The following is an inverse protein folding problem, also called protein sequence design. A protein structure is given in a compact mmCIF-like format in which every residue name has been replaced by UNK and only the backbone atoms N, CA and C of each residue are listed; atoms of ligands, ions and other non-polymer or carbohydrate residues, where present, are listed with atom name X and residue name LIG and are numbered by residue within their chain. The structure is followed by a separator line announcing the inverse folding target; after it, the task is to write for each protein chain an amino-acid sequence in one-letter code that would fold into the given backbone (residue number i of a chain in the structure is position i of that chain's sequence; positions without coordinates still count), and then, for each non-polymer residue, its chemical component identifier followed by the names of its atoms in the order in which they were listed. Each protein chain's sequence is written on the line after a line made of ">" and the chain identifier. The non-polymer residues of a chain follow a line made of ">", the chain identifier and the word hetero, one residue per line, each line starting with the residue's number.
data_IF_010121236249
#
_entry.id   IF_010121236249
#
_cell.length_a   1.000
_cell.length_b   1.000
_cell.length_c   1.000
_cell.angle_alpha   90.00
_cell.angle_beta   90.00
_cell.angle_gamma   90.00
#
_symmetry.space_group_name_H-M   'P 1'
#
loop_
_entity.id
_entity.type
_entity.pdbx_description
1 polymer ?
#
# COMPACT_ATOMS: atom_id res chain seq x y z
N UNK A 1 16.12 40.40 -28.64
CA UNK A 1 14.60 39.61 -28.14
C UNK A 1 14.48 39.33 -26.71
N UNK A 2 13.57 39.76 -26.00
CA UNK A 2 13.47 39.75 -24.22
C UNK A 2 11.84 38.82 -24.63
N UNK A 3 12.48 37.58 -24.09
CA UNK A 3 11.03 37.25 -24.16
C UNK A 3 10.59 36.95 -22.20
N UNK A 4 9.23 37.77 -23.01
CA UNK A 4 8.54 37.70 -21.47
C UNK A 4 7.16 36.67 -20.95
N UNK A 5 7.84 36.51 -19.65
CA UNK A 5 7.18 35.06 -19.15
C UNK A 5 5.38 35.52 -19.12
N UNK A 6 4.97 34.44 -20.29
CA UNK A 6 3.56 34.77 -19.94
C UNK A 6 3.00 34.15 -18.66
N UNK A 7 2.39 34.79 -17.71
CA UNK A 7 1.96 34.26 -16.56
C UNK A 7 0.55 33.47 -16.96
N UNK A 8 0.65 32.14 -17.01
CA UNK A 8 -0.48 31.09 -16.67
C UNK A 8 -1.69 31.49 -15.58
N UNK A 9 -2.82 32.69 -15.67
CA UNK A 9 -3.44 32.34 -15.13
C UNK A 9 -4.03 30.85 -14.72
N UNK A 10 -4.29 30.14 -13.62
CA UNK A 10 -4.88 29.02 -13.18
C UNK A 10 -6.05 28.92 -12.81
N UNK A 11 -7.16 29.83 -13.25
CA UNK A 11 -8.39 29.86 -13.13
C UNK A 11 -8.68 28.54 -12.52
N UNK A 12 -8.42 27.82 -10.96
CA UNK A 12 -9.28 27.16 -10.48
C UNK A 12 -10.71 26.97 -11.02
N UNK A 13 -10.83 25.63 -11.57
CA UNK A 13 -12.41 25.38 -11.50
C UNK A 13 -13.21 25.62 -10.39
N UNK A 14 -14.59 26.49 -10.36
CA UNK A 14 -15.27 26.16 -8.82
C UNK A 14 -15.51 25.27 -8.86
N UNK A 15 -15.22 24.98 -7.14
CA UNK A 15 -15.77 23.57 -6.60
C UNK A 15 -17.36 23.72 -6.78
N UNK A 16 -18.64 22.90 -7.31
CA UNK A 16 -19.74 23.05 -7.34
C UNK A 16 -20.38 23.39 -6.01
N UNK A 17 -20.78 24.25 -5.62
CA UNK A 17 -21.23 24.75 -4.23
C UNK A 17 -22.79 23.49 -4.47
N UNK A 18 -22.53 22.30 -3.23
CA UNK A 18 -23.75 22.44 -2.74
C UNK A 18 -24.35 21.21 -3.05
N UNK A 19 -24.44 19.78 -3.43
CA UNK A 19 -25.23 18.89 -2.99
C UNK A 19 -25.63 18.89 -1.18
N UNK A 20 -26.53 18.61 -0.64
CA UNK A 20 -26.72 18.88 0.21
C UNK A 20 -25.89 17.40 1.27
N UNK A 21 -24.55 17.20 1.39
CA UNK A 21 -23.87 16.17 1.89
C UNK A 21 -24.83 15.61 2.90
N UNK A 22 -25.93 13.94 2.76
CA UNK A 22 -26.32 13.37 3.23
C UNK A 22 -24.89 12.92 4.39
N UNK A 23 -25.21 13.60 5.72
CA UNK A 23 -23.86 13.32 6.63
C UNK A 23 -23.55 11.91 6.39
N UNK A 24 -22.74 11.12 6.20
CA UNK A 24 -22.60 9.85 6.21
C UNK A 24 -23.00 9.74 7.57
N UNK A 25 -23.78 8.70 7.33
CA UNK A 25 -24.09 8.06 9.48
C UNK A 25 -22.69 7.61 9.80
N UNK A 26 -21.90 9.07 10.43
CA UNK A 26 -20.95 8.52 11.19
C UNK A 26 -20.86 8.11 12.02
N UNK A 27 -20.75 6.28 11.99
CA UNK A 27 -20.93 6.20 13.09
C UNK A 27 -19.84 6.69 13.49
N UNK A 28 -19.95 7.37 14.38
CA UNK A 28 -19.08 7.73 15.74
C UNK A 28 -19.04 6.34 16.95
N UNK A 29 -18.07 5.50 15.94
CA UNK A 29 -17.52 4.63 16.70
C UNK A 29 -16.44 5.45 18.19
N UNK A 30 -17.22 6.28 19.07
CA UNK A 30 -16.05 6.77 19.93
C UNK A 30 -14.84 6.08 20.07
N UNK A 31 -14.32 6.18 19.33
CA UNK A 31 -13.02 5.56 19.47
C UNK A 31 -11.59 5.83 20.82
N UNK A 32 -12.00 5.37 21.71
CA UNK A 32 -11.35 5.54 23.00
C UNK A 32 -9.73 5.74 22.31
N UNK A 33 -9.41 6.68 22.30
CA UNK A 33 -7.70 7.17 22.02
C UNK A 33 -7.08 6.47 23.06
N UNK A 34 -7.09 6.22 23.97
CA UNK A 34 -6.61 4.90 25.08
C UNK A 34 -6.51 3.64 24.52
N UNK A 35 -7.59 3.38 23.92
CA UNK A 35 -7.62 1.84 23.97
C UNK A 35 -6.07 1.23 23.47
N UNK A 36 -5.79 0.24 24.51
CA UNK A 36 -4.42 -0.19 24.56
C UNK A 36 -4.75 -1.75 23.65
N UNK A 37 -5.69 -1.70 23.24
CA UNK A 37 -6.54 -3.29 22.11
C UNK A 37 -6.06 -2.78 20.96
N UNK A 38 -6.32 -1.94 20.31
CA UNK A 38 -5.61 -1.49 18.80
C UNK A 38 -4.33 -2.30 18.22
N UNK A 39 -3.51 -2.28 19.97
CA UNK A 39 -2.12 -2.63 19.20
C UNK A 39 -1.57 -3.93 20.04
N UNK A 40 -3.00 -4.73 20.20
CA UNK A 40 -2.85 -6.19 20.66
C UNK A 40 -2.52 -7.24 19.74
N UNK A 41 -1.58 -8.20 19.79
CA UNK A 41 -1.25 -9.63 19.16
C UNK A 41 -2.17 -9.40 17.94
N UNK A 42 -2.19 -9.29 16.51
CA UNK A 42 -3.28 -9.74 15.79
C UNK A 42 -3.68 -10.85 15.70
N UNK A 43 -4.92 -11.11 15.92
CA UNK A 43 -5.59 -12.51 15.68
C UNK A 43 -5.41 -12.69 14.19
N UNK A 44 -4.71 -13.52 13.41
CA UNK A 44 -5.25 -14.08 12.11
C UNK A 44 -6.89 -14.28 11.51
N UNK A 45 -7.19 -13.56 10.02
CA UNK A 45 -8.47 -13.11 10.42
C UNK A 45 -8.96 -14.27 10.13
N UNK A 46 -9.70 -14.68 10.26
CA UNK A 46 -10.55 -16.17 10.39
C UNK A 46 -10.99 -16.87 9.03
N UNK A 47 -10.99 -15.52 8.39
CA UNK A 47 -10.59 -16.44 6.57
C UNK A 47 -9.62 -16.48 5.95
N UNK A 48 -8.19 -15.89 6.47
CA UNK A 48 -7.11 -16.34 5.77
C UNK A 48 -6.62 -18.02 6.10
N UNK A 49 -7.15 -18.65 7.33
CA UNK A 49 -6.90 -20.23 6.95
C UNK A 49 -7.66 -20.85 6.15
N UNK A 50 -8.77 -20.74 6.33
CA UNK A 50 -9.64 -21.43 5.00
C UNK A 50 -9.15 -20.89 3.72
N UNK A 51 -8.81 -19.90 3.59
CA UNK A 51 -8.40 -19.43 2.28
C UNK A 51 -7.14 -19.87 1.88
N UNK A 52 -6.12 -19.88 2.47
CA UNK A 52 -4.61 -20.20 2.64
C UNK A 52 -4.70 -21.86 1.84
N UNK A 53 -5.29 -22.97 2.87
CA UNK A 53 -5.80 -24.32 3.03
C UNK A 53 -6.64 -24.74 1.43
N UNK A 54 -7.78 -23.86 1.20
CA UNK A 54 -8.37 -24.29 -0.40
C UNK A 54 -7.70 -23.36 -1.45
N UNK A 55 -6.35 -22.59 -1.39
CA UNK A 55 -5.95 -22.45 -2.75
C UNK A 55 -4.30 -23.38 -2.47
N UNK A 56 -4.13 -23.40 -1.72
CA UNK A 56 -3.13 -24.32 -1.29
C UNK A 56 -3.42 -25.81 -1.94
N UNK A 57 -4.44 -26.53 -1.65
CA UNK A 57 -4.89 -27.67 -1.91
C UNK A 57 -5.20 -27.48 -3.85
N UNK A 58 -5.74 -26.08 -4.25
CA UNK A 58 -6.07 -25.78 -5.61
C UNK A 58 -4.73 -26.11 -6.33
N UNK A 59 -3.71 -25.58 -5.64
CA UNK A 59 -2.34 -25.71 -6.12
C UNK A 59 -1.96 -27.08 -6.48
N UNK A 60 -1.96 -27.80 -5.25
CA UNK A 60 -1.33 -29.68 -5.59
C UNK A 60 -2.08 -30.02 -6.93
N UNK A 61 -3.63 -29.70 -6.73
CA UNK A 61 -4.03 -30.48 -7.52
C UNK A 61 -4.24 -30.36 -9.08
N UNK A 62 -4.09 -28.50 -9.34
CA UNK A 62 -3.74 -28.43 -10.49
C UNK A 62 -2.33 -28.65 -11.12
N UNK A 63 -1.00 -28.80 -9.86
CA UNK A 63 0.08 -29.32 -10.48
C UNK A 63 0.20 -30.99 -10.96
N UNK A 64 -0.45 -31.96 -10.21
CA UNK A 64 -0.97 -33.28 -10.31
C UNK A 64 -2.05 -33.14 -11.91
N UNK A 65 -2.88 -32.32 -12.13
CA UNK A 65 -3.16 -32.20 -13.32
C UNK A 65 -1.78 -31.94 -14.46
N UNK A 66 -1.29 -30.75 -14.64
CA UNK A 66 -0.07 -30.90 -15.30
C UNK A 66 0.78 -31.62 -15.34
N UNK A 67 0.82 -32.53 -14.06
CA UNK A 67 2.28 -33.75 -14.72
C UNK A 67 1.25 -34.62 -16.15
N UNK A 68 -0.03 -35.09 -15.60
CA UNK A 68 -0.72 -36.02 -16.49
C UNK A 68 -0.93 -35.53 -17.98
N UNK A 69 -1.09 -34.63 -18.18
CA UNK A 69 -1.41 -33.56 -19.31
C UNK A 69 -0.22 -33.45 -19.92
N UNK A 70 0.76 -33.25 -19.24
CA UNK A 70 2.41 -33.27 -20.16
C UNK A 70 2.63 -34.85 -20.30
N UNK A 71 2.11 -35.98 -19.42
CA UNK A 71 2.23 -37.30 -19.73
C UNK A 71 1.80 -37.78 -20.87
N UNK A 72 0.47 -37.09 -21.34
CA UNK A 72 -0.33 -37.44 -22.52
C UNK A 72 -0.06 -36.68 -23.49
N UNK A 73 0.95 -35.88 -23.47
CA UNK A 73 1.47 -34.96 -24.94
C UNK A 73 0.41 -33.57 -25.38
N UNK A 74 -0.17 -33.37 -24.17
CA UNK A 74 -1.23 -32.02 -24.38
C UNK A 74 -0.41 -31.10 -23.91
N UNK A 75 0.60 -30.40 -24.73
CA UNK A 75 1.26 -29.47 -24.32
C UNK A 75 0.53 -27.92 -23.58
N UNK A 76 -0.22 -27.70 -24.65
CA UNK A 76 -1.16 -26.25 -23.83
C UNK A 76 -1.90 -26.50 -22.68
N UNK A 77 -2.65 -27.75 -22.43
CA UNK A 77 -3.48 -27.55 -20.61
C UNK A 77 -2.38 -27.99 -20.07
N UNK A 78 -1.01 -28.44 -20.14
CA UNK A 78 0.00 -28.92 -19.13
C UNK A 78 0.69 -27.28 -18.41
N UNK A 79 0.47 -26.38 -19.49
CA UNK A 79 0.81 -25.07 -19.51
C UNK A 79 0.04 -23.85 -18.35
N UNK A 80 -1.09 -23.90 -18.77
CA UNK A 80 -2.27 -23.40 -18.06
C UNK A 80 -1.96 -23.96 -16.98
N UNK A 81 -2.43 -25.68 -16.77
CA UNK A 81 -2.63 -26.19 -16.00
C UNK A 81 -1.44 -25.68 -14.43
N UNK A 82 0.06 -25.79 -15.15
CA UNK A 82 1.09 -25.60 -15.05
C UNK A 82 1.01 -23.70 -14.00
N UNK A 83 0.26 -22.84 -14.70
CA UNK A 83 0.13 -21.67 -14.31
C UNK A 83 -0.37 -21.07 -13.21
N UNK A 84 -1.68 -21.98 -13.13
CA UNK A 84 -2.60 -22.07 -12.32
C UNK A 84 -1.97 -22.69 -11.17
N UNK A 85 -1.45 -23.40 -10.82
CA UNK A 85 -1.13 -24.03 -9.92
C UNK A 85 0.18 -23.04 -8.98
N UNK A 86 0.94 -22.63 -10.07
CA UNK A 86 2.03 -21.50 -9.68
C UNK A 86 0.59 -20.32 -8.74
N UNK A 87 0.10 -19.80 -9.75
CA UNK A 87 -0.73 -18.50 -9.43
C UNK A 87 -1.40 -18.82 -7.81
N UNK A 88 -2.31 -19.97 -7.96
CA UNK A 88 -2.75 -20.53 -6.13
C UNK A 88 -1.60 -21.28 -5.21
N UNK A 89 -0.37 -21.38 -5.27
CA UNK A 89 0.27 -21.36 -4.95
C UNK A 89 1.05 -20.07 -4.34
N UNK A 90 1.39 -19.37 -5.15
CA UNK A 90 1.44 -17.28 -4.42
C UNK A 90 0.07 -16.91 -3.49
N UNK A 91 -0.79 -17.63 -4.23
CA UNK A 91 -2.02 -16.65 -3.53
C UNK A 91 -2.13 -17.40 -1.79
N UNK A 92 -1.72 -18.76 -1.66
CA UNK A 92 -1.59 -19.52 -0.32
C UNK A 92 -0.78 -19.05 0.08
N UNK A 93 0.83 -18.60 -0.33
CA UNK A 93 1.90 -18.06 0.03
C UNK A 93 1.21 -16.82 0.95
N UNK A 94 0.56 -16.20 -0.07
CA UNK A 94 0.70 -14.77 0.48
C UNK A 94 -0.56 -14.98 1.55
N UNK A 95 -1.67 -15.66 1.96
CA UNK A 95 -2.30 -15.67 2.52
C UNK A 95 -1.72 -16.08 3.94
N UNK A 96 -0.60 -16.99 3.95
CA UNK A 96 0.23 -17.17 4.91
C UNK A 96 1.17 -16.27 5.49
N UNK A 97 1.99 -15.20 4.38
CA UNK A 97 2.17 -13.44 4.53
C UNK A 97 1.56 -13.10 5.44
N UNK A 98 0.22 -12.90 5.21
CA UNK A 98 -0.94 -12.13 5.79
C UNK A 98 -1.15 -12.63 7.02
N UNK A 99 -1.03 -13.63 7.35
CA UNK A 99 -1.03 -14.49 8.94
C UNK A 99 0.15 -14.24 9.58
N UNK A 100 1.58 -14.37 9.25
CA UNK A 100 2.51 -14.28 9.93
C UNK A 100 2.90 -13.19 9.87
N UNK A 101 2.99 -12.02 9.37
CA UNK A 101 3.54 -10.99 9.60
C UNK A 101 3.21 -10.08 10.62
N UNK A 102 2.27 -10.30 11.32
CA UNK A 102 1.98 -9.47 12.16
C UNK A 102 2.43 -9.65 13.38
N UNK A 103 2.86 -11.02 13.39
CA UNK A 103 3.22 -11.79 14.60
C UNK A 103 4.96 -11.81 14.42
N UNK A 104 5.97 -11.44 13.70
CA UNK A 104 7.36 -11.71 13.82
C UNK A 104 7.78 -10.39 12.94
N UNK A 105 7.62 -9.53 12.67
CA UNK A 105 8.32 -8.12 12.38
C UNK A 105 8.78 -8.02 13.60
N UNK A 106 10.45 -8.39 13.86
CA UNK A 106 11.20 -7.82 14.46
C UNK A 106 11.21 -6.35 14.63
N UNK A 107 11.97 -5.64 15.28
CA UNK A 107 12.18 -4.20 15.11
C UNK A 107 12.80 -3.37 14.17
N UNK A 108 13.22 -3.55 12.56
CA UNK A 108 13.51 -3.27 11.56
C UNK A 108 13.38 -2.04 11.76
N UNK A 109 14.67 -1.47 12.27
CA UNK A 109 14.94 0.23 12.79
C UNK A 109 14.58 0.76 11.44
N UNK A 110 14.02 1.82 12.18
CA UNK A 110 14.20 3.30 10.48
C UNK A 110 15.49 3.55 10.51
N UNK A 111 15.51 4.03 9.20
CA UNK A 111 16.70 4.55 8.75
C UNK A 111 16.93 6.02 8.90
N UNK A 112 18.25 5.96 9.29
CA UNK A 112 18.43 7.82 9.64
C UNK A 112 19.26 8.32 8.63
N UNK A 113 18.68 9.50 8.25
CA UNK A 113 19.85 9.99 6.90
C UNK A 113 19.76 11.46 7.22
N UNK A 114 21.08 11.94 6.60
CA UNK A 114 20.88 13.48 6.98
C UNK A 114 19.37 14.43 6.73
N UNK A 115 18.32 13.70 5.58
CA UNK A 115 17.13 13.95 5.50
C UNK A 115 16.26 13.99 6.22
N UNK A 116 16.13 12.60 7.20
CA UNK A 116 15.26 12.58 8.18
C UNK A 116 15.41 11.23 8.78
N UNK A 117 14.21 10.71 9.55
CA UNK A 117 14.32 9.45 10.13
C UNK A 117 12.86 8.63 9.21
N UNK A 118 13.25 8.09 8.32
CA UNK A 118 12.70 6.66 7.29
C UNK A 118 12.42 5.15 8.41
N UNK A 119 10.54 5.47 7.94
CA UNK A 119 10.29 4.18 7.88
C UNK A 119 9.74 3.48 6.32
N UNK A 120 10.84 2.42 6.41
CA UNK A 120 10.50 1.28 4.65
C UNK A 120 9.56 0.81 5.07
N UNK A 121 9.01 0.54 3.66
CA UNK A 121 8.07 -0.45 3.25
C UNK A 121 8.44 -1.40 2.43
N UNK A 122 7.82 -2.29 3.70
CA UNK A 122 8.24 -3.91 2.76
C UNK A 122 8.34 -4.75 2.31
N UNK A 123 9.66 -4.78 1.38
CA UNK A 123 10.10 -5.69 -0.02
C UNK A 123 9.05 -6.61 -0.22
N UNK A 124 8.88 -7.85 0.88
CA UNK A 124 7.95 -9.03 0.51
C UNK A 124 6.53 -8.60 0.73
N UNK A 125 6.05 -7.45 0.86
CA UNK A 125 4.55 -7.31 0.38
C UNK A 125 4.22 -7.01 -0.85
N UNK A 126 5.67 -6.16 -1.22
CA UNK A 126 5.50 -6.27 -2.80
C UNK A 126 5.85 -7.24 -3.51
N UNK A 127 6.60 -8.03 -3.35
CA UNK A 127 6.78 -9.42 -3.90
C UNK A 127 5.83 -9.90 -4.11
N UNK A 128 4.94 -10.12 -2.58
CA UNK A 128 3.87 -11.32 -2.94
C UNK A 128 2.31 -10.60 -3.96
N UNK A 129 2.38 -8.98 -3.73
CA UNK A 129 1.54 -8.01 -4.35
C UNK A 129 1.90 -8.48 -5.79
N UNK A 130 2.91 -8.86 -5.82
CA UNK A 130 3.24 -8.11 -7.51
C UNK A 130 3.37 -9.09 -8.23
N UNK A 131 3.77 -10.60 -7.49
CA UNK A 131 3.66 -11.73 -8.18
C UNK A 131 2.21 -11.88 -8.48
N UNK A 132 1.83 -11.60 -7.43
CA UNK A 132 0.20 -12.37 -7.90
C UNK A 132 -0.38 -11.38 -8.98
N UNK A 133 -0.23 -10.62 -9.26
CA UNK A 133 -0.68 -9.46 -10.05
C UNK A 133 0.25 -10.11 -11.77
N UNK A 134 1.12 -10.24 -11.55
CA UNK A 134 1.78 -10.60 -12.80
C UNK A 134 1.95 -12.32 -13.26
N UNK A 135 1.51 -12.69 -12.35
CA UNK A 135 0.48 -14.20 -12.56
C UNK A 135 -0.38 -14.15 -13.41
N UNK A 136 -1.28 -13.33 -12.86
CA UNK A 136 -2.67 -13.20 -13.37
C UNK A 136 -2.64 -12.90 -14.50
N UNK A 137 -1.65 -11.59 -15.12
CA UNK A 137 -1.85 -10.71 -16.33
C UNK A 137 -1.05 -11.81 -17.15
N UNK A 138 0.01 -12.65 -16.66
CA UNK A 138 0.98 -14.15 -17.42
C UNK A 138 -0.36 -14.83 -18.04
N UNK A 139 -1.69 -15.29 -16.82
CA UNK A 139 -2.52 -16.20 -17.19
C UNK A 139 -4.04 -15.85 -18.11
N UNK A 140 -3.93 -14.72 -18.17
CA UNK A 140 -4.91 -13.95 -19.05
C UNK A 140 -4.23 -13.96 -20.73
N UNK A 141 -3.14 -13.76 -20.71
CA UNK A 141 -2.83 -13.28 -21.87
C UNK A 141 -2.12 -14.62 -22.52
N UNK A 142 -1.79 -16.01 -21.24
CA UNK A 142 -1.89 -17.20 -22.27
C UNK A 142 -3.06 -17.75 -22.78
N UNK A 143 -4.22 -17.53 -21.71
CA UNK A 143 -5.26 -17.38 -22.29
C UNK A 143 -6.29 -17.27 -23.26
N UNK A 144 -5.86 -15.59 -23.75
CA UNK A 144 -6.26 -15.28 -24.65
C UNK A 144 -5.54 -15.80 -25.59
N UNK A 145 -4.04 -15.64 -25.81
CA UNK A 145 -3.38 -16.76 -26.86
C UNK A 145 -4.03 -18.17 -27.68
N UNK A 146 -4.79 -19.21 -26.74
CA UNK A 146 -4.84 -19.51 -26.95
C UNK A 146 -6.62 -19.78 -27.47
N UNK A 147 -7.07 -18.66 -27.48
CA UNK A 147 -8.81 -18.08 -27.57
C UNK A 147 -8.50 -17.66 -29.46
N UNK A 148 -7.14 -17.40 -29.79
CA UNK A 148 -7.10 -16.43 -31.47
C UNK A 148 -7.47 -17.96 -32.30
N UNK A 149 -7.37 -18.98 -31.80
CA UNK A 149 -7.97 -20.19 -32.83
C UNK A 149 -9.62 -20.40 -33.26
N UNK A 150 -10.51 -19.60 -32.23
CA UNK A 150 -11.83 -20.19 -32.06
C UNK A 150 -13.31 -18.85 -32.81
N UNK A 151 -12.09 -18.48 -34.08
CA UNK A 151 -12.66 -17.52 -35.34
C UNK A 151 -12.58 -15.92 -34.82
N UNK A 152 -13.55 -15.45 -35.48
CA UNK A 152 -13.84 -13.67 -35.15
C UNK A 152 -14.28 -13.59 -33.93
N UNK A 153 -15.24 -14.24 -33.17
CA UNK A 153 -15.10 -14.40 -31.85
C UNK A 153 -13.87 -14.40 -30.62
N UNK A 154 -13.29 -15.31 -30.49
CA UNK A 154 -12.14 -15.47 -29.91
C UNK A 154 -11.33 -14.83 -30.59
N UNK A 155 -11.20 -14.13 -31.60
CA UNK A 155 -9.65 -12.65 -32.03
C UNK A 155 -10.82 -11.96 -31.21
N UNK A 156 -11.31 -11.27 -31.28
CA UNK A 156 -12.04 -10.17 -30.16
C UNK A 156 -11.47 -10.14 -28.73
N UNK A 157 -12.29 -11.66 -28.80
CA UNK A 157 -11.57 -11.53 -27.07
C UNK A 157 -10.65 -12.04 -26.88
N UNK A 158 -9.26 -12.31 -27.50
CA UNK A 158 -8.69 -12.38 -27.36
C UNK A 158 -7.52 -11.13 -27.50
N UNK A 159 -8.36 -10.12 -28.46
CA UNK A 159 -7.50 -8.38 -28.45
C UNK A 159 -7.89 -7.95 -27.32
N UNK A 160 -9.52 -7.68 -26.84
CA UNK A 160 -9.72 -7.23 -25.58
C UNK A 160 -8.43 -7.30 -24.70
N UNK A 161 -8.85 -8.61 -24.67
CA UNK A 161 -8.29 -9.08 -23.12
C UNK A 161 -6.70 -9.33 -22.88
N UNK A 162 -6.18 -9.06 -24.46
CA UNK A 162 -4.33 -8.40 -24.08
C UNK A 162 -4.27 -6.64 -24.11
N UNK A 163 -5.24 -6.27 -24.25
CA UNK A 163 -5.05 -4.43 -23.81
C UNK A 163 -5.66 -4.32 -22.21
N UNK A 164 -6.11 -5.59 -21.71
CA UNK A 164 -6.40 -5.19 -20.80
C UNK A 164 -5.41 -5.97 -19.90
N UNK A 165 -4.45 -6.85 -20.01
CA UNK A 165 -3.37 -7.04 -20.02
C UNK A 165 -2.36 -6.52 -19.79
N UNK A 166 -1.79 -5.66 -21.05
CA UNK A 166 -1.09 -4.87 -21.11
C UNK A 166 -1.07 -3.91 -20.37
N UNK A 167 -2.36 -2.73 -20.02
CA UNK A 167 -2.95 -2.20 -19.13
C UNK A 167 -2.39 -2.75 -17.39
N UNK A 168 -3.00 -3.84 -17.21
CA UNK A 168 -2.20 -4.17 -15.95
C UNK A 168 -0.79 -4.57 -15.81
N UNK A 169 -0.04 -4.64 -16.60
CA UNK A 169 1.18 -5.41 -16.96
C UNK A 169 2.14 -3.39 -17.02
N UNK A 170 1.45 -2.53 -17.31
CA UNK A 170 1.96 -1.14 -17.40
C UNK A 170 1.80 -0.95 -15.68
N UNK A 171 0.43 -0.85 -15.51
CA UNK A 171 0.22 -0.20 -13.89
C UNK A 171 1.07 -1.51 -13.20
N UNK A 172 1.37 -2.38 -12.91
CA UNK A 172 2.32 -3.34 -12.15
C UNK A 172 3.92 -3.00 -12.38
N UNK A 173 3.99 -2.57 -13.74
CA UNK A 173 5.39 -2.38 -13.82
C UNK A 173 5.93 -0.79 -13.04
N UNK A 174 4.74 0.00 -13.28
CA UNK A 174 5.10 1.69 -12.55
C UNK A 174 4.92 1.48 -11.17
N UNK A 175 4.13 0.62 -10.84
CA UNK A 175 3.94 -0.26 -9.15
C UNK A 175 5.63 0.01 -8.51
N UNK A 176 6.33 -1.06 -9.10
CA UNK A 176 7.50 -1.94 -9.36
C UNK A 176 8.70 -0.58 -9.23
N UNK A 177 8.53 -0.12 -9.94
CA UNK A 177 9.47 1.21 -10.57
C UNK A 177 9.28 2.18 -8.73
N UNK A 178 8.11 2.43 -8.86
CA UNK A 178 7.89 3.21 -7.42
C UNK A 178 8.39 2.49 -6.36
N UNK A 179 8.44 0.94 -6.31
CA UNK A 179 8.33 0.75 -5.14
C UNK A 179 10.43 0.55 -4.44
N UNK A 180 10.40 0.24 -3.48
CA UNK A 180 9.65 0.56 -2.02
C UNK A 180 9.62 1.79 -1.77
N UNK A 181 8.16 2.08 -1.19
CA UNK A 181 7.40 2.76 -0.42
C UNK A 181 8.07 2.90 0.96
N UNK A 182 8.23 4.80 1.36
CA UNK A 182 8.91 5.42 2.51
C UNK A 182 7.68 6.03 2.88
N UNK A 183 8.00 5.93 4.75
CA UNK A 183 7.62 6.83 5.17
C UNK A 183 8.87 7.73 6.21
N UNK A 184 9.01 9.57 5.61
CA UNK A 184 9.97 9.69 6.00
C UNK A 184 9.94 11.46 7.53
N UNK A 185 10.00 11.14 8.34
CA UNK A 185 9.79 12.50 9.49
C UNK A 185 10.99 13.04 9.11
N UNK A 186 11.14 14.58 8.57
CA UNK A 186 12.07 15.80 8.48
C UNK A 186 11.74 16.36 10.12
N UNK A 187 12.56 17.40 9.95
CA UNK A 187 12.37 18.53 11.16
C UNK A 187 11.53 19.54 10.77
N UNK A 188 11.19 19.49 9.65
CA UNK A 188 9.90 20.67 8.59
C UNK A 188 8.97 19.65 8.32
N UNK A 189 8.16 18.59 8.41
CA UNK A 189 7.38 17.73 7.90
C UNK A 189 7.62 16.61 7.50
N UNK A 190 6.48 15.98 6.80
CA UNK A 190 6.33 14.50 6.77
C UNK A 190 6.36 14.43 5.07
N UNK A 191 7.61 13.49 5.09
CA UNK A 191 7.50 12.99 3.34
C UNK A 191 6.89 11.69 3.51
N UNK A 192 5.88 11.31 2.63
CA UNK A 192 5.24 9.94 1.93
C UNK A 192 5.68 9.63 0.85
N UNK A 193 5.52 8.42 0.22
CA UNK A 193 6.21 7.87 -0.99
C UNK A 193 4.97 6.64 -0.91
N UNK A 194 4.47 7.00 -1.65
CA UNK A 194 3.29 5.62 -1.74
C UNK A 194 3.63 5.38 -2.93
N UNK A 195 2.80 3.98 -3.37
CA UNK A 195 2.53 3.21 -4.59
C UNK A 195 2.27 4.19 -5.94
N UNK A 196 1.45 4.74 -5.78
CA UNK A 196 0.51 5.88 -6.97
C UNK A 196 1.20 7.34 -6.55
N UNK A 197 1.79 8.17 -5.54
CA UNK A 197 2.05 9.33 -5.46
C UNK A 197 3.19 9.27 -4.21
N UNK A 198 3.81 10.51 -4.44
CA UNK A 198 4.27 11.23 -2.97
C UNK A 198 3.72 12.50 -2.88
N UNK A 199 3.79 12.56 -1.33
CA UNK A 199 3.25 13.54 -0.15
C UNK A 199 4.30 14.26 0.75
N UNK A 200 4.29 15.42 0.93
CA UNK A 200 4.95 16.41 1.46
C UNK A 200 3.82 16.91 2.39
N UNK A 201 3.92 16.91 3.39
CA UNK A 201 3.20 18.06 4.24
C UNK A 201 3.96 18.45 5.62
N UNK A 202 3.90 19.63 5.78
CA UNK A 202 4.52 20.21 7.14
C UNK A 202 3.93 19.94 8.47
N UNK A 203 4.70 19.74 9.54
CA UNK A 203 3.97 19.73 10.72
C UNK A 203 3.01 20.52 11.14
N UNK A 204 3.07 21.63 10.94
CA UNK A 204 1.98 22.74 10.93
C UNK A 204 0.32 21.99 10.36
N UNK A 205 0.36 21.48 9.27
CA UNK A 205 -0.76 20.97 8.75
C UNK A 205 -1.17 19.37 9.61
N UNK A 206 -0.44 19.01 10.29
CA UNK A 206 -0.72 17.63 11.06
C UNK A 206 -1.67 17.85 12.49
N UNK A 207 -2.71 17.37 12.34
CA UNK A 207 -3.73 17.86 13.48
C UNK A 207 -3.88 16.67 14.37
N UNK A 208 -4.17 15.95 14.18
CA UNK A 208 -3.86 14.06 14.58
C UNK A 208 -3.56 13.04 14.04
N UNK A 209 -2.97 12.15 14.77
CA UNK A 209 -2.05 10.59 13.98
C UNK A 209 -3.03 9.84 15.50
N UNK A 210 -3.65 8.81 14.06
CA UNK A 210 -4.31 7.93 15.06
C UNK A 210 -4.10 6.20 14.49
N UNK A 211 -4.14 5.67 15.41
CA UNK A 211 -4.58 4.29 15.17
C UNK A 211 -5.53 3.85 14.47
N UNK A 212 -5.88 3.51 13.31
CA UNK A 212 -7.10 2.95 13.24
C UNK A 212 -7.34 1.59 12.47
N UNK A 213 -8.22 0.97 12.29
CA UNK A 213 -8.80 -0.22 11.79
C UNK A 213 -9.51 -0.12 9.80
N UNK A 214 -8.83 -0.21 8.96
CA UNK A 214 -9.58 0.14 7.56
C UNK A 214 -10.26 -1.34 6.77
N UNK A 215 -10.92 -1.87 7.32
CA UNK A 215 -11.50 -2.93 7.30
C UNK A 215 -11.19 -4.12 8.15
N UNK A 216 -9.74 -4.81 7.49
CA UNK A 216 -9.37 -5.75 8.47
C UNK A 216 -7.67 -5.48 8.41
N UNK A 217 -7.35 -3.92 7.88
CA UNK A 217 -5.81 -4.04 8.12
C UNK A 217 -5.53 -2.59 9.05
N UNK A 218 -4.87 -2.60 10.02
CA UNK A 218 -4.36 -1.68 10.98
C UNK A 218 -3.86 -0.73 10.24
N UNK A 219 -4.14 0.63 10.18
CA UNK A 219 -3.22 1.25 9.77
C UNK A 219 -2.95 2.77 10.66
N UNK A 220 -1.70 3.59 10.48
CA UNK A 220 -1.59 4.86 11.08
C UNK A 220 -1.81 6.24 9.84
N UNK A 221 -2.69 6.48 10.33
CA UNK A 221 -3.79 7.84 9.90
C UNK A 221 -2.73 8.66 10.55
N UNK A 222 -1.94 9.46 9.57
CA UNK A 222 -2.06 11.27 9.94
C UNK A 222 -2.83 11.83 8.95
N UNK A 223 -3.84 12.83 10.13
CA UNK A 223 -4.56 13.46 9.74
C UNK A 223 -3.80 15.02 9.31
N UNK A 224 -4.06 15.39 8.32
CA UNK A 224 -3.45 16.53 7.67
C UNK A 224 -4.59 17.41 6.79
N UNK A 225 -4.55 18.34 7.50
CA UNK A 225 -5.04 19.73 7.27
C UNK A 225 -4.83 20.12 5.89
N UNK A 226 -5.64 20.55 4.82
CA UNK A 226 -5.21 21.12 3.58
C UNK A 226 -4.30 22.23 3.48
N UNK A 227 -2.80 22.59 2.93
CA UNK A 227 -2.07 23.66 3.48
C UNK A 227 -1.48 24.08 1.96
N UNK A 228 -1.34 25.10 1.71
CA UNK A 228 -0.50 25.70 0.65
C UNK A 228 0.65 25.51 0.30
N UNK A 229 1.35 24.86 1.64
CA UNK A 229 2.57 24.34 1.90
C UNK A 229 2.38 22.62 1.09
N UNK A 230 1.73 21.99 1.14
CA UNK A 230 1.43 20.40 0.78
C UNK A 230 1.74 20.13 -0.77
N UNK A 231 2.30 19.14 -0.32
CA UNK A 231 3.18 18.69 -2.12
C UNK A 231 2.54 17.68 -2.66
N UNK A 232 1.24 16.97 -3.36
CA UNK A 232 1.07 16.02 -3.48
C UNK A 232 1.16 15.94 -4.99
N UNK A 233 2.14 14.43 -5.45
CA UNK A 233 2.48 14.48 -6.83
C UNK A 233 2.05 13.22 -7.26
N UNK A 234 1.32 12.83 -8.27
CA UNK A 234 0.85 11.68 -8.52
C UNK A 234 1.89 10.98 -9.91
N UNK A 235 1.97 9.77 -9.47
CA UNK A 235 3.41 9.42 -10.82
C UNK A 235 1.84 8.78 -11.68
N UNK A 236 1.14 8.56 -11.85
CA UNK A 236 -0.79 8.29 -12.60
C UNK A 236 -0.95 9.24 -13.22
N UNK A 237 -1.33 9.61 -14.89
CA UNK A 237 -1.99 10.19 -15.17
C UNK A 237 -3.79 10.21 -14.66
N UNK A 238 -4.30 11.45 -14.49
CA UNK A 238 -5.63 11.85 -13.91
C UNK A 238 -6.27 10.60 -14.16
N UNK A 239 -6.75 9.92 -15.48
CA UNK A 239 -8.30 8.99 -15.65
C UNK A 239 -7.39 7.71 -15.11
N UNK A 240 -5.99 7.74 -14.82
CA UNK A 240 -5.51 6.02 -13.74
C UNK A 240 -5.09 6.30 -12.50
N UNK A 241 -5.70 7.45 -11.79
CA UNK A 241 -5.39 8.00 -10.24
C UNK A 241 -6.63 7.23 -9.74
N UNK A 242 -6.05 6.33 -8.70
CA UNK A 242 -7.01 6.15 -7.71
C UNK A 242 -7.37 7.25 -7.06
N UNK A 243 -8.44 7.83 -6.66
CA UNK A 243 -8.78 8.96 -6.14
C UNK A 243 -8.94 7.69 -4.36
N UNK A 244 -7.95 8.49 -3.70
CA UNK A 244 -7.82 8.02 -2.43
C UNK A 244 -8.60 8.61 -1.30
N UNK A 245 -9.58 8.29 -1.22
CA UNK A 245 -10.48 8.97 -0.07
C UNK A 245 -9.96 10.00 0.98
N UNK A 246 -9.27 9.57 1.39
CA UNK A 246 -8.55 10.51 2.47
C UNK A 246 -7.97 11.19 2.35
N UNK A 247 -7.13 11.45 1.27
CA UNK A 247 -6.47 12.41 0.63
C UNK A 247 -6.89 13.97 1.15
N UNK A 248 -6.47 14.97 2.09
CA UNK A 248 -5.31 14.71 2.34
C UNK A 248 -4.27 14.20 3.19
N UNK A 249 -4.97 13.10 3.68
CA UNK A 249 -4.46 12.27 5.09
C UNK A 249 -3.62 11.35 4.56
N UNK A 250 -2.31 10.98 5.54
CA UNK A 250 -1.34 10.00 5.20
C UNK A 250 -1.44 8.93 5.90
N UNK A 251 -2.11 7.67 4.75
CA UNK A 251 -2.26 6.32 5.50
C UNK A 251 -1.35 5.54 5.35
N UNK A 252 -0.96 4.75 6.35
CA UNK A 252 0.29 3.37 6.45
C UNK A 252 -0.28 2.87 6.82
N UNK A 253 -0.55 1.55 6.32
CA UNK A 253 -1.10 0.61 6.75
C UNK A 253 -0.20 -1.01 6.98
N UNK A 254 -0.21 -1.77 7.93
CA UNK A 254 0.43 -2.53 8.54
C UNK A 254 1.18 -3.35 7.74
N UNK A 255 0.67 -3.84 6.69
CA UNK A 255 0.68 -4.94 5.30
C UNK A 255 1.82 -4.34 4.65
N UNK A 256 2.32 -3.15 4.91
CA UNK A 256 3.28 -2.99 3.50
C UNK A 256 4.21 -1.92 4.38
N UNK A 257 4.19 -1.95 6.00
CA UNK A 257 5.34 -1.18 6.65
C UNK A 257 6.62 -3.04 6.85
N UNK A 258 7.55 -2.51 6.74
CA UNK A 258 9.13 -3.32 6.93
C UNK A 258 8.77 -3.39 8.80
N UNK A 259 8.73 -2.07 8.90
CA UNK A 259 8.95 -1.81 10.39
C UNK A 259 7.52 -2.14 11.19
N UNK A 260 7.76 -2.47 12.78
CA UNK A 260 6.58 -2.50 13.83
C UNK A 260 5.73 -1.27 13.59
N UNK A 261 4.42 -1.59 13.39
CA UNK A 261 3.79 -0.57 13.17
C UNK A 261 3.34 0.05 14.29
N UNK A 262 3.31 -0.52 15.62
CA UNK A 262 3.07 0.89 16.53
C UNK A 262 4.34 1.19 17.00
N UNK A 263 5.81 1.18 16.69
CA UNK A 263 6.63 1.92 16.48
C UNK A 263 6.66 3.25 15.50
N UNK A 264 6.14 3.29 14.84
CA UNK A 264 5.70 4.03 13.66
C UNK A 264 4.68 4.76 14.28
N UNK A 265 3.95 4.35 14.83
CA UNK A 265 2.75 5.50 15.51
C UNK A 265 3.19 6.25 16.60
N UNK A 266 3.97 5.29 17.56
CA UNK A 266 4.47 5.62 18.96
C UNK A 266 5.65 7.39 18.35
N UNK A 267 6.61 6.71 17.22
CA UNK A 267 7.15 7.74 17.16
C UNK A 267 6.76 8.94 15.95
N UNK A 268 5.67 9.06 15.27
CA UNK A 268 4.82 9.70 14.91
C UNK A 268 4.28 10.68 15.92
N UNK A 269 3.39 10.03 16.69
CA UNK A 269 2.76 10.16 18.09
C UNK A 269 3.44 11.53 18.42
N UNK A 270 4.87 10.99 18.81
CA UNK A 270 5.33 11.31 20.23
C UNK A 270 6.35 13.20 19.19
N UNK A 271 6.21 13.03 17.99
CA UNK A 271 7.21 14.35 17.09
C UNK A 271 5.93 14.85 17.32
N UNK A 272 4.48 14.82 17.08
CA UNK A 272 3.50 15.52 16.63
C UNK A 272 3.32 16.25 18.38
N UNK A 273 3.53 15.86 19.01
CA UNK A 273 3.52 16.39 20.33
C UNK A 273 4.31 16.98 20.95
N UNK A 274 5.54 16.97 20.77
CA UNK A 274 6.77 17.19 21.37
C UNK A 274 7.53 17.86 19.73
N UNK A 275 6.74 19.71 19.75
CA UNK A 275 7.42 19.81 18.64
C UNK A 275 9.21 20.11 18.54
N UNK A 276 9.28 20.73 19.88
CA UNK A 276 11.20 21.13 19.95
C UNK A 276 11.85 19.68 19.83
N UNK A 277 11.48 18.53 19.83
CA UNK A 277 12.03 17.36 19.61
C UNK A 277 12.32 17.23 18.10
N UNK A 278 11.79 17.70 17.03
CA UNK A 278 11.52 17.71 15.99
C UNK A 278 13.32 18.03 15.39
N UNK A 279 13.74 18.59 16.06
CA UNK A 279 15.00 18.86 15.41
C UNK A 279 16.29 18.58 15.20
N UNK A 280 15.92 17.07 15.96
CA UNK A 280 16.35 15.83 15.89
C UNK A 280 16.78 14.56 15.28
N UNK A 281 15.25 14.79 14.38
CA UNK A 281 15.04 14.00 13.18
C UNK A 281 16.34 14.13 11.99
N UNK A 282 16.64 12.59 12.15
CA UNK A 282 17.64 12.74 10.55
C UNK A 282 19.52 12.63 11.60
N UNK A 283 18.92 12.54 12.77
CA UNK A 283 20.19 12.51 13.66
C UNK A 283 20.02 11.07 14.42
N UNK A 284 21.69 10.60 15.08
CA UNK A 284 21.59 10.01 16.00
C UNK A 284 20.71 9.71 16.97
N UNK A 285 20.56 11.18 17.79
CA UNK A 285 19.59 11.21 18.74
C UNK A 285 18.31 10.56 18.70
N UNK A 286 17.65 10.54 17.27
CA UNK A 286 16.30 10.37 17.42
C UNK A 286 16.18 8.92 16.77
N UNK A 287 17.31 8.33 16.45
CA UNK A 287 17.19 6.75 16.45
C UNK A 287 16.90 6.25 17.73
N UNK A 288 17.99 6.76 18.71
CA UNK A 288 18.03 6.33 20.05
C UNK A 288 17.28 6.42 21.08
N UNK A 289 16.13 7.71 20.50
CA UNK A 289 14.92 7.68 21.29
C UNK A 289 13.98 6.42 21.04
N UNK A 290 13.97 6.13 20.01
CA UNK A 290 13.27 5.32 18.56
C UNK A 290 13.13 3.65 19.41
N UNK A 291 14.73 4.01 19.31
CA UNK A 291 15.19 2.93 20.08
C UNK A 291 14.74 2.39 21.12
N UNK A 292 15.07 2.95 22.54
CA UNK A 292 14.83 2.90 23.68
C UNK A 292 13.49 3.32 24.11
N UNK A 293 12.54 3.67 23.22
CA UNK A 293 11.02 3.87 23.18
C UNK A 293 10.82 5.10 24.72
N UNK A 294 11.81 6.12 24.14
CA UNK A 294 11.76 7.16 25.49
C UNK A 294 11.21 8.17 24.84
N UNK A 295 9.37 7.93 25.28
CA UNK A 295 8.41 8.65 24.79
C UNK A 295 8.47 9.33 26.09
N UNK A 296 8.42 10.63 26.26
CA UNK A 296 8.31 11.22 27.38
C UNK A 296 6.61 11.88 27.53
N UNK A 297 5.94 10.81 28.51
CA UNK A 297 4.89 11.22 28.68
C UNK A 297 4.54 12.76 28.83
N UNK A 298 3.55 13.51 28.26
CA UNK A 298 3.03 14.53 28.40
C UNK A 298 3.32 15.00 29.76
N UNK A 299 3.75 15.90 30.25
CA UNK A 299 3.50 16.05 31.45
C UNK A 299 2.63 16.75 31.75
N UNK A 300 1.23 15.56 32.80
CA UNK A 300 0.25 16.08 33.61
C UNK A 300 0.03 17.54 33.51
N UNK A 301 -0.42 18.84 32.53
CA UNK A 301 -0.81 20.35 32.73
C UNK A 301 -1.98 20.86 32.71
#
# INVERSE_FOLDING_TARGET
>A
MTVEPRSIDVRTPGYPQGRPRTEPEMIETEIDEDDPQLWEPRRTPGWAVPFTAVTGLAAVAALILSARSAAGGSGGWSALALLFAVLSGHAAGYGVYLGWCPGRRGPRMPETTATGTAFSYSRWGYYWYVSLVGLAVTGLTVFALLSFGNGVAGLLFAVCTLLVCLAGAAVAGLMLCLAPGRLTLTPDGLHHRSLSFTQYSPWSSVFAVEPVEIGHERAVVVEVEASEADRIRHYLPRPLRPEHPLLPSIVVTDTWLATDPLLVYETLWHYHANPDDRAELGTPAALERILHRRWTAPADG
#
